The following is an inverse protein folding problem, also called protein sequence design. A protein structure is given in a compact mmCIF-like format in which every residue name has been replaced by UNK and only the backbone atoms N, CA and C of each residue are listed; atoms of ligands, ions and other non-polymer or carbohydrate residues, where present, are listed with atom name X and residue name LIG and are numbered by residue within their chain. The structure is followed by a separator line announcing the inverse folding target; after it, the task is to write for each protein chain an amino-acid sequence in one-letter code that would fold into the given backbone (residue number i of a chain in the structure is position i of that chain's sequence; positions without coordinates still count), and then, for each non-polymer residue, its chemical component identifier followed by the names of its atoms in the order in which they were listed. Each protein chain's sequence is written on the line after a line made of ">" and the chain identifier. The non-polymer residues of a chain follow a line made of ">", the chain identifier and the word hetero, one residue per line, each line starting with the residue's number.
data_IF_866909392774
#
_entry.id   IF_866909392774
#
_cell.length_a   1.000
_cell.length_b   1.000
_cell.length_c   1.000
_cell.angle_alpha   90.00
_cell.angle_beta   90.00
_cell.angle_gamma   90.00
#
_symmetry.space_group_name_H-M   'P 1'
#
loop_
_entity.id
_entity.type
_entity.pdbx_description
1 polymer ?
#
# COMPACT_ATOMS: atom_id res chain seq x y z
N UNK A 1 3.19 7.08 5.82
CA UNK A 1 3.84 5.83 6.32
C UNK A 1 3.64 4.98 5.02
N UNK A 2 4.03 5.02 4.57
CA UNK A 2 4.23 3.62 2.89
C UNK A 2 3.44 2.43 3.49
N UNK A 3 2.13 2.68 3.32
CA UNK A 3 1.30 1.05 4.04
C UNK A 3 2.03 -0.49 3.07
N UNK A 4 1.78 -0.87 4.03
CA UNK A 4 2.75 -2.42 3.61
C UNK A 4 1.92 -2.52 2.03
N UNK A 5 0.33 -2.30 1.60
CA UNK A 5 -0.16 -2.85 0.53
C UNK A 5 0.16 -1.88 -0.76
N UNK A 6 0.91 -0.90 -0.53
CA UNK A 6 1.51 0.55 -1.69
C UNK A 6 2.74 -0.22 -2.12
N UNK A 7 3.42 -1.11 -1.64
CA UNK A 7 4.79 -1.61 -2.28
C UNK A 7 4.12 -2.65 -3.32
N UNK A 8 3.29 -3.60 -2.73
CA UNK A 8 2.55 -4.37 -3.80
C UNK A 8 2.11 -3.56 -5.59
N UNK A 9 1.63 -2.66 -5.12
CA UNK A 9 1.33 -1.97 -6.45
C UNK A 9 2.69 -1.09 -6.89
N UNK A 10 3.54 -0.45 -6.10
CA UNK A 10 4.54 0.11 -6.81
C UNK A 10 5.70 -0.94 -7.52
N UNK A 11 5.26 -1.94 -7.04
CA UNK A 11 6.79 -3.12 -7.34
C UNK A 11 5.88 -3.95 -8.21
N UNK A 12 4.36 -3.90 -8.76
CA UNK A 12 3.93 -4.04 -10.18
C UNK A 12 3.97 -2.96 -11.05
N UNK A 13 4.12 -1.61 -10.62
CA UNK A 13 4.01 -0.94 -11.52
C UNK A 13 5.79 -0.55 -12.21
N UNK A 14 6.45 -1.31 -11.41
CA UNK A 14 7.79 -0.96 -11.80
C UNK A 14 8.34 -2.44 -12.62
N UNK A 15 7.25 -3.48 -12.85
CA UNK A 15 7.88 -4.59 -13.87
C UNK A 15 7.39 -3.78 -14.83
N UNK A 16 6.99 -2.85 -15.43
CA UNK A 16 6.66 -2.05 -16.64
C UNK A 16 7.96 -1.46 -17.20
N UNK A 17 8.78 -1.55 -18.19
CA UNK A 17 10.01 -1.40 -18.90
C UNK A 17 9.92 0.15 -18.72
N UNK A 18 8.46 0.96 -19.04
CA UNK A 18 8.08 2.64 -19.35
C UNK A 18 8.15 2.88 -18.02
N UNK A 19 7.68 2.33 -16.68
CA UNK A 19 7.23 2.81 -15.78
C UNK A 19 7.80 2.72 -14.58
N UNK A 20 8.30 4.07 -13.55
CA UNK A 20 9.39 3.99 -12.77
C UNK A 20 7.97 4.45 -11.32
N UNK A 21 7.66 3.98 -10.81
CA UNK A 21 6.81 4.24 -9.03
C UNK A 21 8.08 4.67 -8.22
N UNK A 22 8.07 5.48 -7.80
CA UNK A 22 9.00 5.56 -6.34
C UNK A 22 7.97 6.16 -5.58
N UNK A 23 8.05 5.13 -4.50
CA UNK A 23 6.72 5.35 -3.57
C UNK A 23 6.50 6.63 -2.92
N UNK A 24 5.76 6.40 -1.43
CA UNK A 24 5.24 8.03 -1.03
C UNK A 24 6.38 8.82 -0.70
N UNK A 25 6.89 9.58 -1.82
CA UNK A 25 7.90 11.02 -1.52
C UNK A 25 7.73 11.98 -0.43
N UNK A 26 6.03 12.18 -0.15
CA UNK A 26 5.44 13.36 0.09
C UNK A 26 4.94 12.78 1.37
N UNK A 27 5.12 11.54 2.07
CA UNK A 27 4.15 11.13 3.48
C UNK A 27 4.31 11.87 4.46
N UNK A 28 5.48 12.85 4.80
CA UNK A 28 5.36 13.76 5.80
C UNK A 28 5.48 15.16 5.81
N UNK A 29 4.97 16.18 6.49
CA UNK A 29 4.59 17.52 6.59
C UNK A 29 6.39 17.58 6.49
N UNK A 30 7.14 17.97 7.68
CA UNK A 30 8.31 18.46 8.11
C UNK A 30 9.57 17.70 7.34
N UNK A 31 8.97 16.70 6.00
CA UNK A 31 10.18 16.30 5.31
C UNK A 31 10.12 17.29 3.91
N UNK A 32 9.27 18.25 3.68
CA UNK A 32 9.05 19.06 2.62
C UNK A 32 9.94 20.05 2.88
N UNK A 33 10.93 20.33 3.51
CA UNK A 33 11.57 22.33 4.20
C UNK A 33 13.04 22.01 3.71
N UNK A 34 13.08 20.74 3.86
CA UNK A 34 14.89 20.81 3.50
C UNK A 34 15.61 19.92 2.46
N UNK A 35 15.95 20.34 1.34
CA UNK A 35 16.01 19.41 0.31
C UNK A 35 18.20 18.65 0.39
N UNK A 36 18.79 19.26 1.16
CA UNK A 36 19.86 18.67 1.63
C UNK A 36 19.87 17.85 2.68
N UNK A 37 18.68 17.54 3.25
CA UNK A 37 18.29 16.04 4.29
C UNK A 37 17.63 15.21 3.29
N UNK A 38 17.01 15.70 2.27
CA UNK A 38 16.47 14.69 1.19
C UNK A 38 17.53 14.02 0.47
N UNK A 39 18.53 14.22 0.51
CA UNK A 39 19.68 14.17 -0.41
C UNK A 39 20.72 12.84 0.03
N UNK A 40 20.57 13.62 1.34
CA UNK A 40 21.18 12.70 2.69
C UNK A 40 20.42 11.59 2.76
N UNK A 41 18.97 11.59 3.00
CA UNK A 41 18.14 10.37 3.28
C UNK A 41 18.13 9.20 2.07
N UNK A 42 17.92 9.56 0.97
CA UNK A 42 18.19 9.11 -0.28
C UNK A 42 19.46 7.92 -0.43
N UNK A 43 20.58 9.04 -0.07
CA UNK A 43 21.91 8.15 0.07
C UNK A 43 22.19 7.30 1.07
N UNK A 44 21.80 7.21 2.23
CA UNK A 44 20.95 6.43 3.49
C UNK A 44 20.08 5.50 3.24
N UNK A 45 19.32 5.50 2.47
CA UNK A 45 17.93 4.80 2.73
C UNK A 45 18.01 3.87 1.28
N UNK A 46 18.86 4.33 0.33
CA UNK A 46 18.84 3.03 -0.44
C UNK A 46 20.44 2.50 -0.57
N UNK A 47 21.34 2.81 0.41
CA UNK A 47 22.68 2.78 0.25
C UNK A 47 23.40 2.07 -0.95
N UNK A 48 23.04 2.98 -1.79
CA UNK A 48 23.41 2.44 -3.59
C UNK A 48 25.32 2.88 -3.01
N UNK A 49 25.41 1.55 -3.22
CA UNK A 49 27.20 0.93 -3.47
C UNK A 49 26.69 1.14 -4.53
N UNK A 50 27.28 2.18 -5.24
CA UNK A 50 26.94 2.55 -7.39
C UNK A 50 28.04 1.13 -7.52
N UNK A 51 28.59 0.48 -7.42
CA UNK A 51 30.14 0.00 -7.95
C UNK A 51 29.76 -1.83 -7.82
N UNK A 52 28.81 -2.24 -6.70
CA UNK A 52 28.87 -3.52 -5.99
C UNK A 52 27.70 -4.38 -6.06
N UNK A 53 27.46 -4.73 -6.93
CA UNK A 53 26.03 -5.95 -7.45
C UNK A 53 26.71 -7.60 -7.01
N UNK A 54 27.04 -7.74 -6.11
CA UNK A 54 28.01 -9.25 -5.69
C UNK A 54 26.36 -10.27 -5.42
N UNK A 55 26.07 -11.33 -6.25
CA UNK A 55 26.03 -12.02 -6.26
C UNK A 55 25.23 -12.91 -5.49
N UNK A 56 24.30 -13.22 -5.10
CA UNK A 56 23.51 -14.05 -4.05
C UNK A 56 23.31 -15.22 -4.43
N UNK A 57 24.21 -16.13 -3.96
CA UNK A 57 24.11 -17.68 -4.29
C UNK A 57 22.71 -18.31 -3.61
N UNK A 58 22.31 -19.31 -4.37
CA UNK A 58 20.81 -20.17 -3.97
C UNK A 58 20.55 -20.43 -2.61
N UNK A 59 21.54 -20.75 -1.74
CA UNK A 59 21.67 -21.12 -0.71
C UNK A 59 21.20 -20.28 0.42
N UNK A 60 22.01 -18.86 0.18
CA UNK A 60 21.44 -16.98 1.05
C UNK A 60 20.17 -16.95 0.57
N UNK A 61 19.64 -17.06 -0.70
CA UNK A 61 18.61 -16.58 -0.80
C UNK A 61 17.54 -17.52 -0.41
N UNK A 62 17.82 -18.80 -0.01
CA UNK A 62 16.58 -19.85 0.55
C UNK A 62 16.35 -19.69 1.92
N UNK A 63 17.71 -19.09 2.75
CA UNK A 63 17.74 -19.10 4.26
C UNK A 63 16.98 -17.54 4.46
N UNK A 64 17.21 -16.83 3.24
CA UNK A 64 16.70 -15.24 3.13
C UNK A 64 14.93 -15.38 3.43
N UNK A 65 15.12 -16.92 2.45
CA UNK A 65 12.88 -16.70 1.92
C UNK A 65 12.09 -16.94 3.09
N UNK A 66 13.16 -18.68 3.75
CA UNK A 66 12.58 -18.69 4.87
C UNK A 66 12.48 -18.58 6.46
N UNK A 67 13.73 -17.51 6.67
CA UNK A 67 13.32 -16.35 7.29
C UNK A 67 11.85 -15.10 7.05
N UNK A 68 12.11 -14.87 6.07
CA UNK A 68 11.06 -14.01 5.60
C UNK A 68 9.24 -14.38 5.92
N UNK A 69 9.04 -15.84 5.73
CA UNK A 69 8.35 -16.52 5.82
C UNK A 69 7.65 -16.85 7.21
N UNK A 70 9.06 -17.09 8.15
CA UNK A 70 8.49 -17.08 9.22
C UNK A 70 7.94 -15.64 10.28
N UNK A 71 8.70 -14.80 9.80
CA UNK A 71 8.23 -13.40 10.16
C UNK A 71 7.04 -12.75 9.64
N UNK A 72 6.42 -13.36 8.28
CA UNK A 72 5.07 -13.14 7.35
C UNK A 72 4.39 -13.49 8.61
N UNK A 73 4.58 -15.15 9.35
CA UNK A 73 3.45 -15.51 9.71
C UNK A 73 3.25 -14.83 11.43
N UNK A 74 4.24 -14.56 12.21
CA UNK A 74 4.08 -13.76 13.03
C UNK A 74 2.96 -12.59 12.61
N UNK A 75 3.96 -11.98 11.93
CA UNK A 75 3.13 -10.69 11.55
C UNK A 75 1.45 -10.56 11.39
N UNK A 76 1.28 -11.99 10.32
CA UNK A 76 -0.55 -12.49 10.21
C UNK A 76 -0.68 -13.15 11.13
N UNK A 77 -0.36 -13.50 12.61
CA UNK A 77 -1.50 -13.90 13.56
C UNK A 77 -1.17 -12.72 14.17
N UNK A 78 -1.39 -11.54 14.67
CA UNK A 78 -1.18 -10.41 15.02
C UNK A 78 -2.48 -9.99 15.16
N UNK A 79 -3.63 -9.40 15.69
CA UNK A 79 -4.36 -8.73 15.66
C UNK A 79 -4.24 -7.28 16.74
N UNK A 80 -4.43 -6.23 15.68
CA UNK A 80 -4.35 -4.59 16.39
C UNK A 80 -5.67 -4.58 17.07
N UNK A 81 -5.80 -3.99 18.26
CA UNK A 81 -7.13 -3.49 18.88
C UNK A 81 -7.28 -2.09 18.67
N UNK A 82 -8.07 -1.67 18.29
CA UNK A 82 -8.72 -0.82 17.03
C UNK A 82 -8.99 0.29 18.45
N UNK A 83 -9.05 1.54 18.68
CA UNK A 83 -9.70 2.47 19.11
C UNK A 83 -10.88 2.84 18.63
N UNK A 84 -12.19 2.19 19.48
CA UNK A 84 -13.25 2.23 18.62
C UNK A 84 -13.68 3.81 19.13
N UNK A 85 -13.73 4.84 19.53
CA UNK A 85 -14.18 5.67 19.81
C UNK A 85 -13.79 6.93 18.84
N UNK A 86 -12.01 6.51 18.53
CA UNK A 86 -12.01 7.34 17.50
C UNK A 86 -11.44 7.53 15.82
N UNK A 87 -12.57 5.62 15.64
CA UNK A 87 -12.29 5.30 13.81
C UNK A 87 -13.13 6.08 13.03
N UNK A 88 -14.37 6.64 13.60
CA UNK A 88 -15.23 7.46 12.64
C UNK A 88 -14.26 9.02 12.84
N UNK A 89 -14.17 9.63 13.96
CA UNK A 89 -13.61 10.71 13.53
C UNK A 89 -12.20 10.85 12.57
N UNK A 90 -12.06 9.57 12.95
CA UNK A 90 -10.75 9.57 12.20
C UNK A 90 -10.80 9.16 10.24
N UNK A 91 -11.71 8.44 10.04
CA UNK A 91 -12.46 8.32 8.90
C UNK A 91 -12.93 9.56 8.10
N UNK A 92 -14.25 10.08 8.89
CA UNK A 92 -13.94 11.70 8.80
C UNK A 92 -12.69 12.73 8.01
N UNK A 93 -11.93 12.50 8.59
CA UNK A 93 -10.46 13.60 8.61
C UNK A 93 -9.83 13.00 7.41
N UNK A 94 -9.77 12.00 7.19
CA UNK A 94 -9.87 10.84 5.75
C UNK A 94 -9.94 11.39 4.45
N UNK A 95 -11.66 11.22 4.65
CA UNK A 95 -12.52 11.63 3.59
C UNK A 95 -12.49 13.04 3.42
N UNK A 96 -12.08 13.95 4.32
CA UNK A 96 -11.93 15.63 4.44
C UNK A 96 -10.50 15.86 3.59
N UNK A 97 -9.29 15.35 4.05
CA UNK A 97 -8.30 15.65 3.53
C UNK A 97 -8.40 14.84 1.67
N UNK A 98 -8.72 14.11 1.66
CA UNK A 98 -9.08 12.74 -0.11
C UNK A 98 -9.82 14.18 -0.86
N UNK A 99 -10.75 14.54 -0.26
CA UNK A 99 -11.68 16.14 -1.11
C UNK A 99 -10.69 17.03 -1.12
N UNK A 100 -10.34 17.68 -0.18
CA UNK A 100 -9.12 18.91 -0.06
C UNK A 100 -7.83 18.23 -1.16
N UNK A 101 -7.07 16.85 -1.34
CA UNK A 101 -6.41 17.12 -2.11
C UNK A 101 -6.82 16.56 -3.52
N UNK A 102 -7.63 16.30 -3.95
CA UNK A 102 -8.70 16.70 -5.04
C UNK A 102 -9.09 17.72 -5.25
N UNK A 103 -9.64 18.79 -4.88
CA UNK A 103 -9.94 20.01 -5.00
C UNK A 103 -8.20 20.56 -5.66
N UNK A 104 -7.49 20.62 -4.46
CA UNK A 104 -6.10 21.33 -4.87
C UNK A 104 -5.71 20.53 -6.76
N UNK A 105 -5.76 19.19 -6.88
CA UNK A 105 -5.42 18.73 -7.94
C UNK A 105 -6.48 19.02 -8.80
N UNK A 106 -7.39 19.73 -8.97
CA UNK A 106 -8.40 19.54 -10.04
C UNK A 106 -8.12 19.69 -11.62
N UNK A 107 -6.76 20.20 -11.57
CA UNK A 107 -6.25 21.04 -13.07
C UNK A 107 -5.42 19.81 -13.54
N UNK A 108 -5.47 18.86 -12.38
CA UNK A 108 -4.25 17.71 -12.90
C UNK A 108 -5.10 16.32 -13.38
N UNK A 109 -4.82 15.42 -14.24
CA UNK A 109 -5.68 14.50 -14.67
C UNK A 109 -4.61 13.57 -13.72
N UNK A 110 -6.00 13.17 -12.79
CA UNK A 110 -5.74 12.04 -11.77
C UNK A 110 -6.59 10.77 -11.88
N UNK A 111 -6.16 9.47 -11.45
CA UNK A 111 -7.49 8.34 -11.20
C UNK A 111 -6.90 7.74 -9.70
N UNK A 112 -8.72 7.68 -9.09
CA UNK A 112 -8.54 6.88 -8.13
C UNK A 112 -8.72 5.38 -7.72
N UNK A 113 -7.90 4.70 -6.82
CA UNK A 113 -7.44 3.38 -7.01
C UNK A 113 -7.82 2.59 -5.75
N UNK A 114 -8.87 1.81 -5.70
CA UNK A 114 -9.19 0.83 -4.39
C UNK A 114 -8.35 -0.30 -4.50
N UNK A 115 -7.87 -0.30 -3.49
CA UNK A 115 -6.71 -1.76 -3.12
C UNK A 115 -7.77 -3.30 -3.99
N UNK A 116 -9.17 -2.82 -3.38
CA UNK A 116 -10.22 -4.27 -3.89
C UNK A 116 -10.38 -4.27 -5.04
N UNK A 117 -10.65 -3.32 -5.98
CA UNK A 117 -10.84 -3.02 -7.24
C UNK A 117 -9.71 -3.83 -7.76
N UNK A 118 -8.09 -3.60 -7.52
CA UNK A 118 -7.32 -4.36 -7.84
C UNK A 118 -6.98 -6.04 -7.57
N UNK A 119 -7.59 -5.92 -6.58
CA UNK A 119 -8.09 -7.45 -6.39
C UNK A 119 -9.07 -8.12 -6.86
N UNK A 120 -10.09 -7.94 -7.05
CA UNK A 120 -11.31 -8.32 -7.84
C UNK A 120 -11.42 -8.24 -9.17
N UNK A 121 -11.08 -7.18 -9.74
CA UNK A 121 -10.76 -7.11 -11.33
C UNK A 121 -9.52 -6.42 -11.64
N UNK A 122 -8.32 -7.31 -10.98
CA UNK A 122 -7.24 -6.86 -11.18
C UNK A 122 -7.15 -6.56 -12.87
N UNK A 123 -7.39 -7.31 -13.66
CA UNK A 123 -7.00 -8.15 -15.66
C UNK A 123 -7.25 -5.69 -15.80
N UNK A 124 -8.29 -6.15 -15.37
CA UNK A 124 -9.11 -4.71 -16.25
C UNK A 124 -9.06 -3.23 -15.68
N UNK A 125 -8.49 -3.36 -14.33
CA UNK A 125 -8.03 -2.32 -13.63
C UNK A 125 -6.71 -1.87 -13.93
N UNK A 126 -5.84 -2.78 -13.89
CA UNK A 126 -4.57 -2.82 -14.95
C UNK A 126 -4.20 -2.39 -16.47
N UNK A 127 -5.65 -2.68 -17.04
CA UNK A 127 -5.59 -2.00 -18.01
C UNK A 127 -5.41 -0.25 -17.89
N UNK A 128 -6.63 -0.10 -17.00
CA UNK A 128 -7.22 1.09 -17.03
C UNK A 128 -5.78 1.89 -16.47
N UNK A 129 -5.40 1.64 -16.09
CA UNK A 129 -3.95 2.25 -15.14
C UNK A 129 -3.01 2.15 -16.43
N UNK A 130 -2.57 1.06 -17.35
CA UNK A 130 -1.51 1.46 -17.97
C UNK A 130 -2.25 2.28 -19.15
N UNK A 131 -3.45 2.22 -19.66
CA UNK A 131 -3.83 3.99 -20.46
C UNK A 131 -4.27 4.63 -20.13
N UNK A 132 -4.17 5.10 -18.29
CA UNK A 132 -3.93 6.39 -18.00
C UNK A 132 -3.05 6.94 -18.14
N UNK A 133 -1.76 5.89 -17.91
CA UNK A 133 -0.09 6.33 -17.99
C UNK A 133 0.40 6.46 -19.44
N UNK A 134 -0.84 6.10 -20.46
CA UNK A 134 -0.50 6.06 -22.01
C UNK A 134 0.63 5.09 -22.50
N UNK A 135 0.60 4.23 -22.02
CA UNK A 135 2.02 3.17 -22.30
C UNK A 135 1.01 1.73 -22.42
N UNK A 136 1.64 1.70 -23.23
CA UNK A 136 1.50 -0.17 -23.62
C UNK A 136 1.10 -0.96 -22.59
N UNK A 137 0.06 -1.72 -23.02
CA UNK A 137 -0.33 -3.14 -22.26
C UNK A 137 0.59 -3.55 -21.94
N UNK A 138 0.59 -4.66 -20.84
CA UNK A 138 1.83 -5.74 -20.46
C UNK A 138 0.98 -6.27 -19.46
N UNK A 139 1.53 -7.37 -19.18
CA UNK A 139 1.42 -8.31 -17.73
C UNK A 139 2.28 -7.64 -16.84
N UNK A 140 1.86 -7.20 -16.07
CA UNK A 140 2.07 -6.28 -14.47
C UNK A 140 2.44 -7.75 -13.54
N UNK A 141 3.66 -7.57 -13.11
CA UNK A 141 3.72 -8.95 -11.88
C UNK A 141 4.35 -8.25 -10.93
N UNK A 142 3.67 -8.59 -9.24
CA UNK A 142 4.33 -8.57 -8.02
C UNK A 142 5.41 -9.61 -7.60
N UNK A 143 6.59 -9.53 -6.93
CA UNK A 143 6.96 -10.39 -6.22
C UNK A 143 6.09 -10.45 -4.28
N UNK A 144 5.48 -9.36 -4.16
CA UNK A 144 4.77 -9.31 -2.84
C UNK A 144 3.65 -10.40 -2.39
N UNK A 145 3.99 -10.50 -1.55
CA UNK A 145 2.97 -11.23 -1.07
C UNK A 145 1.89 -11.12 0.09
N UNK A 146 0.24 -11.04 -0.19
CA UNK A 146 -0.25 -10.98 0.94
C UNK A 146 -0.15 -11.42 2.06
N UNK A 147 0.39 -11.13 2.98
CA UNK A 147 0.17 -11.61 4.42
C UNK A 147 -1.03 -12.03 5.50
N UNK A 148 -1.94 -11.71 5.56
CA UNK A 148 -3.54 -11.26 6.00
C UNK A 148 -4.03 -12.39 4.89
N UNK A 149 -4.77 -13.16 5.84
CA UNK A 149 -5.96 -14.07 4.65
C UNK A 149 -7.08 -13.99 5.63
N UNK A 150 -8.25 -14.27 4.73
CA UNK A 150 -9.50 -14.52 5.35
C UNK A 150 -10.16 -12.97 5.87
N UNK A 151 -11.54 -13.32 6.33
CA UNK A 151 -11.95 -11.82 6.61
C UNK A 151 -11.54 -11.01 8.10
N UNK A 152 -11.96 -10.01 7.58
CA UNK A 152 -11.47 -8.50 8.55
C UNK A 152 -11.85 -8.98 9.82
N UNK A 153 -12.95 -9.65 10.23
CA UNK A 153 -13.48 -9.62 11.55
C UNK A 153 -12.10 -11.21 12.66
N UNK A 154 -11.50 -11.92 11.48
CA UNK A 154 -10.56 -12.83 11.50
C UNK A 154 -9.39 -11.98 12.72
N UNK A 155 -9.11 -10.53 11.73
CA UNK A 155 -8.01 -10.11 11.78
C UNK A 155 -7.61 -8.97 13.02
N UNK A 156 -8.97 -8.39 13.33
CA UNK A 156 -9.40 -7.46 14.82
C UNK A 156 -9.59 -7.90 15.55
N UNK A 157 -8.54 -7.40 16.49
CA UNK A 157 -9.58 -8.40 18.39
C UNK A 157 -10.59 -7.58 18.67
N UNK A 158 -10.91 -6.39 18.51
CA UNK A 158 -11.92 -5.58 19.33
C UNK A 158 -13.40 -5.84 18.12
N UNK A 159 -13.02 -6.79 17.06
CA UNK A 159 -14.67 -6.83 15.77
C UNK A 159 -15.95 -6.37 16.48
N UNK A 160 -16.33 -7.21 16.88
CA UNK A 160 -17.73 -7.16 17.10
C UNK A 160 -18.46 -5.80 17.62
N UNK A 161 -17.32 -5.20 18.80
CA UNK A 161 -17.68 -3.67 18.80
C UNK A 161 -17.27 -2.77 18.02
N UNK A 162 -16.43 -2.70 16.62
CA UNK A 162 -16.11 -1.90 15.58
C UNK A 162 -17.61 -2.08 14.59
N UNK A 163 -18.01 -3.54 14.45
CA UNK A 163 -19.13 -3.75 13.67
C UNK A 163 -20.03 -2.99 14.01
N UNK A 164 -20.67 -3.16 15.70
CA UNK A 164 -21.69 -2.20 16.08
C UNK A 164 -21.84 -0.76 15.76
N UNK A 165 -20.59 -0.36 15.73
CA UNK A 165 -20.27 1.30 15.67
C UNK A 165 -20.81 1.50 14.40
N UNK A 166 -20.05 0.79 13.58
CA UNK A 166 -19.69 0.83 11.61
C UNK A 166 -20.70 1.03 11.44
N UNK A 167 -22.06 0.19 11.69
CA UNK A 167 -23.68 -0.40 11.23
C UNK A 167 -24.09 0.92 11.12
N UNK A 168 -24.16 1.35 12.24
CA UNK A 168 -24.93 2.55 12.88
C UNK A 168 -24.00 4.40 12.00
N UNK A 169 -23.28 3.91 11.19
CA UNK A 169 -22.65 5.19 10.48
C UNK A 169 -22.59 4.92 8.86
N UNK A 170 -22.60 5.99 8.15
CA UNK A 170 -22.47 5.85 7.13
C UNK A 170 -20.78 5.03 6.30
N UNK A 171 -19.79 4.64 7.25
CA UNK A 171 -18.85 3.86 7.10
C UNK A 171 -18.86 2.24 6.88
N UNK A 172 -20.38 1.64 6.91
CA UNK A 172 -20.52 0.46 7.32
C UNK A 172 -20.31 0.00 5.94
N UNK A 173 -19.88 0.38 4.48
CA UNK A 173 -19.85 -0.09 3.45
C UNK A 173 -18.07 -0.58 3.91
N UNK A 174 -17.64 -0.05 4.59
CA UNK A 174 -16.05 -1.25 4.82
C UNK A 174 -16.19 -1.54 5.95
N UNK A 175 -17.26 -2.21 6.45
CA UNK A 175 -17.32 -3.81 6.85
C UNK A 175 -17.79 -4.83 5.86
N UNK A 176 -18.14 -4.50 5.02
CA UNK A 176 -18.35 -5.74 3.89
C UNK A 176 -18.02 -5.38 2.29
N UNK A 177 -16.23 -4.98 2.62
CA UNK A 177 -15.55 -4.46 1.72
C UNK A 177 -14.94 -6.18 1.92
N UNK A 178 -15.26 -6.96 1.75
CA UNK A 178 -15.60 -8.41 0.83
C UNK A 178 -14.37 -8.51 -0.29
N UNK A 179 -13.05 -9.15 0.97
CA UNK A 179 -11.90 -9.90 0.13
C UNK A 179 -12.44 -11.29 -0.18
N UNK A 180 -13.14 -11.40 -1.68
CA UNK A 180 -13.76 -12.56 -2.30
C UNK A 180 -13.02 -12.77 -2.74
#
# INVERSE_FOLDING_TARGET
>A
MQRSGSGWFETMLNSHINVSSNGEVFSVKERRNNVSMILKTLDQVYNLDWFNSASKNECSAAVGLKWMLNQAQVLASYKPKINATEIEPKLKQEEAIIAQALEFFNSTRHIVLHYEDLISNCTQKLQEIQEFLSVPHRNLTSRQVKIHGGPLANQVENWDELESILKKTSYERFLHADYR
#
